data_IF_398962389643
#
_entry.id   IF_398962389643
#
_cell.length_a   1.000
_cell.length_b   1.000
_cell.length_c   1.000
_cell.angle_alpha   90.00
_cell.angle_beta   90.00
_cell.angle_gamma   90.00
#
_symmetry.space_group_name_H-M   'P 1'
#
loop_
_entity.id
_entity.type
_entity.pdbx_description
1 polymer ?
#
# COMPACT_ATOMS: atom_id res chain seq x y z
N UNK A 1 4.80 -5.99 68.76
CA UNK A 1 5.80 -6.54 68.01
C UNK A 1 4.89 -6.65 66.78
N UNK A 2 5.38 -5.46 66.18
CA UNK A 2 4.28 -5.67 64.54
C UNK A 2 5.71 -6.56 63.28
N UNK A 3 4.81 -7.75 62.78
CA UNK A 3 6.07 -7.99 61.75
C UNK A 3 5.84 -7.36 60.42
N UNK A 4 7.05 -6.40 59.67
CA UNK A 4 7.00 -6.02 58.36
C UNK A 4 6.65 -6.74 57.24
N UNK A 5 5.68 -7.07 56.51
CA UNK A 5 5.44 -7.31 55.61
C UNK A 5 6.43 -6.52 54.36
N UNK A 6 7.83 -7.45 53.71
CA UNK A 6 8.25 -7.34 52.76
C UNK A 6 7.36 -7.22 51.27
N UNK A 7 7.20 -6.17 50.48
CA UNK A 7 7.21 -6.28 49.39
C UNK A 7 7.41 -7.13 48.50
N UNK A 8 7.58 -8.24 47.91
CA UNK A 8 8.44 -8.99 46.64
C UNK A 8 7.44 -8.14 45.68
N UNK A 9 8.41 -7.62 44.99
CA UNK A 9 8.32 -6.88 43.72
C UNK A 9 8.51 -7.79 42.59
N UNK A 10 7.65 -8.16 42.29
CA UNK A 10 7.32 -9.16 40.57
C UNK A 10 7.73 -8.36 39.57
N UNK A 11 8.79 -9.03 38.75
CA UNK A 11 9.41 -7.74 37.55
C UNK A 11 7.81 -8.14 36.69
N UNK A 12 8.03 -7.09 36.06
CA UNK A 12 6.51 -7.36 34.77
C UNK A 12 7.07 -7.79 33.81
N UNK A 13 6.13 -8.22 32.62
CA UNK A 13 6.75 -8.89 31.84
C UNK A 13 7.31 -7.65 31.07
N UNK A 14 8.66 -8.13 30.97
CA UNK A 14 9.87 -7.08 30.01
C UNK A 14 9.11 -7.24 28.68
N UNK A 15 8.99 -5.64 28.27
CA UNK A 15 9.01 -5.28 26.88
C UNK A 15 9.79 -6.14 26.07
N UNK A 16 9.27 -6.82 25.27
CA UNK A 16 10.24 -7.92 24.12
C UNK A 16 10.57 -6.90 23.33
N UNK A 17 11.62 -6.77 22.62
CA UNK A 17 12.48 -6.18 21.77
C UNK A 17 11.77 -6.93 20.65
N UNK A 18 10.79 -6.35 19.84
CA UNK A 18 10.49 -7.37 18.62
C UNK A 18 10.83 -6.60 18.04
N UNK A 19 11.63 -7.56 17.17
CA UNK A 19 12.51 -7.23 15.47
C UNK A 19 11.47 -6.04 15.01
N UNK A 20 12.65 -5.20 14.63
CA UNK A 20 11.65 -4.57 13.63
C UNK A 20 11.11 -5.04 12.73
N UNK A 21 9.92 -4.45 12.23
CA UNK A 21 9.08 -5.11 11.36
C UNK A 21 9.44 -4.86 9.69
N UNK A 22 10.26 -5.86 9.59
CA UNK A 22 10.48 -5.47 7.86
C UNK A 22 9.55 -5.87 7.02
N UNK A 23 8.13 -6.33 7.34
CA UNK A 23 7.34 -6.37 6.54
C UNK A 23 6.63 -4.95 5.53
N UNK A 24 6.81 -5.24 4.52
CA UNK A 24 5.86 -3.47 3.07
C UNK A 24 4.85 -3.27 4.42
N UNK A 25 4.76 -2.24 4.70
CA UNK A 25 3.51 -1.46 4.75
C UNK A 25 2.59 -1.63 4.00
N UNK A 26 1.04 -2.14 4.28
CA UNK A 26 -0.13 -1.87 3.93
C UNK A 26 -0.15 -1.40 2.33
N UNK A 27 -0.53 -1.70 1.35
CA UNK A 27 -0.31 -1.25 -0.04
C UNK A 27 1.06 -0.75 -0.80
N UNK A 28 2.41 -1.72 -0.15
CA UNK A 28 3.20 -1.72 -1.02
C UNK A 28 3.26 -2.11 -2.61
N UNK A 29 2.80 -3.62 -2.66
CA UNK A 29 2.39 -4.09 -3.74
C UNK A 29 1.25 -2.82 -4.78
N UNK A 30 0.59 -2.25 -4.47
CA UNK A 30 -0.46 -1.60 -4.84
C UNK A 30 0.74 -0.27 -5.74
N UNK A 31 1.45 0.15 -4.83
CA UNK A 31 2.28 1.39 -5.00
C UNK A 31 3.46 0.87 -5.97
N UNK A 32 4.03 -0.16 -5.82
CA UNK A 32 5.17 -0.72 -6.92
C UNK A 32 4.53 -0.79 -7.90
N UNK A 33 3.10 -0.79 -8.33
CA UNK A 33 2.57 -1.24 -9.45
C UNK A 33 2.03 0.24 -10.14
N UNK A 34 1.57 0.93 -9.25
CA UNK A 34 0.95 2.30 -9.79
C UNK A 34 2.78 2.79 -10.39
N UNK A 35 4.18 3.17 -9.77
CA UNK A 35 4.93 3.29 -10.14
C UNK A 35 5.41 2.76 -11.66
N UNK A 36 5.52 1.64 -11.85
CA UNK A 36 5.24 0.59 -12.73
C UNK A 36 4.64 0.75 -14.26
N UNK A 37 3.50 1.38 -13.73
CA UNK A 37 2.53 1.67 -14.56
C UNK A 37 2.81 3.52 -15.09
N UNK A 38 2.81 4.27 -14.18
CA UNK A 38 3.16 5.78 -14.01
C UNK A 38 5.06 5.62 -15.08
N UNK A 39 5.50 4.88 -14.72
CA UNK A 39 7.00 4.93 -15.41
C UNK A 39 6.98 4.41 -17.06
N UNK A 40 5.80 3.88 -17.27
CA UNK A 40 5.86 3.29 -18.89
C UNK A 40 4.66 3.52 -19.48
N UNK A 41 3.65 5.09 -18.82
CA UNK A 41 3.34 5.99 -19.47
C UNK A 41 4.16 6.79 -19.90
N UNK A 42 5.08 7.62 -19.28
CA UNK A 42 5.98 8.63 -19.60
C UNK A 42 7.10 8.36 -20.64
N UNK A 43 7.06 6.73 -20.97
CA UNK A 43 8.09 6.25 -21.48
C UNK A 43 7.42 6.19 -23.27
N UNK A 44 6.64 6.46 -23.73
CA UNK A 44 6.38 6.11 -25.12
C UNK A 44 4.97 5.74 -25.37
N UNK A 45 4.35 5.77 -26.65
CA UNK A 45 3.23 4.85 -26.60
C UNK A 45 2.89 3.32 -26.34
N UNK A 46 2.01 3.07 -25.35
CA UNK A 46 2.12 2.00 -24.68
C UNK A 46 0.54 1.07 -25.00
N UNK A 47 0.60 -0.31 -24.99
CA UNK A 47 -0.69 -0.49 -25.57
C UNK A 47 -1.32 0.02 -23.81
N UNK A 48 -2.77 0.54 -24.08
CA UNK A 48 -3.57 0.39 -22.52
C UNK A 48 -4.01 -0.64 -21.92
N UNK A 49 -4.68 -1.63 -22.63
CA UNK A 49 -4.42 -2.75 -22.33
C UNK A 49 -3.64 -3.42 -21.47
N UNK A 50 -2.31 -3.24 -21.95
CA UNK A 50 -1.15 -4.37 -21.05
C UNK A 50 -0.92 -3.46 -19.60
N UNK A 51 -1.49 -1.91 -19.87
CA UNK A 51 -1.08 -1.00 -18.43
C UNK A 51 -2.24 -1.24 -17.26
N UNK A 52 -3.63 -1.32 -18.03
CA UNK A 52 -4.46 -1.92 -17.23
C UNK A 52 -4.60 -3.54 -16.49
N UNK A 53 -4.26 -4.12 -17.35
CA UNK A 53 -3.71 -5.69 -17.12
C UNK A 53 -2.89 -5.71 -15.64
N UNK A 54 -1.86 -4.83 -15.96
CA UNK A 54 -0.53 -4.52 -14.87
C UNK A 54 -1.30 -3.63 -13.57
N UNK A 55 -2.14 -2.95 -13.85
CA UNK A 55 -2.89 -2.32 -12.42
C UNK A 55 -3.75 -3.52 -11.83
N UNK A 56 -4.46 -4.25 -12.42
CA UNK A 56 -5.22 -5.21 -12.27
C UNK A 56 -4.58 -6.76 -11.38
N UNK A 57 -3.25 -6.45 -12.08
CA UNK A 57 -1.98 -7.58 -10.70
C UNK A 57 -1.61 -6.93 -9.73
N UNK A 58 -1.63 -5.63 -9.83
CA UNK A 58 -1.23 -4.84 -8.57
C UNK A 58 -2.22 -4.95 -7.92
N UNK A 59 -3.46 -4.88 -8.23
CA UNK A 59 -4.72 -5.14 -6.88
C UNK A 59 -5.12 -6.12 -6.63
N UNK A 60 -4.77 -7.11 -7.32
CA UNK A 60 -4.81 -8.86 -7.26
C UNK A 60 -4.09 -9.07 -5.86
N UNK A 61 -2.41 -8.60 -6.14
CA UNK A 61 -1.96 -9.36 -5.49
C UNK A 61 -2.20 -8.18 -3.72
N UNK A 62 -2.16 -7.03 -4.23
CA UNK A 62 -2.89 -6.25 -2.84
C UNK A 62 -3.88 -7.26 -1.85
N UNK A 63 -4.97 -7.63 -2.68
CA UNK A 63 -5.84 -8.15 -2.26
C UNK A 63 -5.41 -9.74 -1.28
N UNK A 64 -4.77 -10.75 -1.86
CA UNK A 64 -3.99 -11.65 -1.72
C UNK A 64 -3.03 -11.56 -0.47
N UNK A 65 -2.56 -10.08 -0.28
CA UNK A 65 -1.89 -10.15 1.09
C UNK A 65 -2.93 -9.37 2.42
N UNK A 66 -4.24 -9.23 1.88
CA UNK A 66 -5.09 -8.85 2.88
C UNK A 66 -5.07 -6.68 3.37
N UNK A 67 -4.14 -6.38 2.49
CA UNK A 67 -4.10 -5.27 2.39
C UNK A 67 -5.29 -4.18 1.88
N UNK A 68 -6.17 -4.90 0.59
CA UNK A 68 -6.70 -3.91 -0.05
C UNK A 68 -8.11 -3.04 1.31
N UNK A 69 -8.36 -4.01 2.38
CA UNK A 69 -9.31 -3.26 3.14
C UNK A 69 -8.49 -1.84 3.88
N UNK A 70 -7.33 -1.96 4.54
CA UNK A 70 -6.34 -0.84 4.61
C UNK A 70 -6.26 0.07 3.60
N UNK A 71 -5.95 0.13 2.56
CA UNK A 71 -6.01 0.64 1.51
C UNK A 71 -6.98 1.04 0.47
N UNK A 72 -8.14 0.72 0.67
CA UNK A 72 -9.60 1.06 -0.26
C UNK A 72 -9.71 2.16 -0.93
N UNK A 73 -9.70 3.19 -0.30
CA UNK A 73 -9.95 4.43 -1.12
C UNK A 73 -8.87 4.62 -2.48
N UNK A 74 -6.99 3.58 -2.00
CA UNK A 74 -6.44 3.90 -3.01
C UNK A 74 -6.77 2.81 -3.90
N UNK A 75 -7.34 1.95 -3.84
CA UNK A 75 -7.71 0.18 -5.05
C UNK A 75 -8.83 0.87 -5.54
N UNK A 76 -9.78 1.65 -5.24
CA UNK A 76 -11.04 2.04 -5.69
C UNK A 76 -10.52 3.18 -6.89
N UNK A 77 -9.94 4.15 -6.35
CA UNK A 77 -9.19 4.68 -7.53
C UNK A 77 -8.07 4.31 -8.83
N UNK A 78 -7.42 3.14 -8.27
CA UNK A 78 -6.60 2.70 -9.67
C UNK A 78 -7.34 1.58 -10.05
N UNK A 79 -8.68 1.07 -9.47
CA UNK A 79 -9.49 0.21 -10.14
C UNK A 79 -10.18 1.65 -11.71
N UNK A 80 -10.46 2.96 -10.92
CA UNK A 80 -11.21 3.74 -11.76
C UNK A 80 -9.81 4.20 -12.72
N UNK A 81 -8.43 4.02 -12.45
CA UNK A 81 -7.59 4.67 -13.54
C UNK A 81 -7.52 3.27 -14.80
N UNK A 82 -7.68 1.95 -14.07
CA UNK A 82 -7.77 1.07 -14.92
C UNK A 82 -8.58 1.26 -16.09
N UNK A 83 -9.89 1.51 -15.26
CA UNK A 83 -11.18 1.54 -16.46
C UNK A 83 -10.78 2.89 -17.44
N UNK A 84 -10.53 3.70 -16.79
CA UNK A 84 -9.86 5.52 -18.01
C UNK A 84 -8.72 4.92 -19.16
N UNK A 85 -7.85 4.07 -18.48
CA UNK A 85 -6.92 3.41 -19.75
C UNK A 85 -7.55 2.61 -20.69
N UNK A 86 -8.72 1.81 -20.02
CA UNK A 86 -9.41 0.99 -21.02
C UNK A 86 -10.38 1.70 -22.34
N UNK A 87 -10.62 2.54 -21.90
CA UNK A 87 -11.40 3.90 -22.85
C UNK A 87 -10.15 5.10 -23.46
N UNK A 88 -9.21 4.81 -23.44
CA UNK A 88 -8.17 5.65 -24.07
C UNK A 88 -7.89 7.05 -22.96
N UNK A 89 -8.50 7.41 -21.80
CA UNK A 89 -8.88 8.56 -21.38
C UNK A 89 -7.17 8.56 -20.33
N UNK A 90 -6.32 8.80 -21.44
CA UNK A 90 -5.16 8.35 -20.66
C UNK A 90 -4.87 9.96 -19.55
N UNK A 91 -4.85 11.34 -19.76
CA UNK A 91 -4.80 12.01 -18.91
C UNK A 91 -5.46 12.18 -17.64
N UNK A 92 -6.93 11.74 -17.61
CA UNK A 92 -7.82 10.98 -16.37
C UNK A 92 -7.08 10.70 -15.53
N UNK A 93 -6.76 9.30 -16.61
CA UNK A 93 -6.25 7.93 -15.79
C UNK A 93 -4.63 8.35 -14.82
N UNK A 94 -3.66 9.22 -15.51
CA UNK A 94 -2.80 9.59 -15.35
C UNK A 94 -2.70 10.37 -14.05
N UNK A 95 -3.56 11.57 -14.13
CA UNK A 95 -3.89 12.37 -13.18
C UNK A 95 -4.03 11.54 -11.50
N UNK A 96 -4.78 10.29 -11.66
CA UNK A 96 -5.49 9.93 -10.82
C UNK A 96 -4.22 8.74 -9.99
N UNK A 97 -3.86 8.16 -10.91
CA UNK A 97 -2.68 7.40 -10.67
C UNK A 97 -1.17 8.43 -9.67
N UNK A 98 -1.40 9.30 -10.24
CA UNK A 98 -0.42 10.07 -9.52
C UNK A 98 -0.99 10.61 -8.29
N UNK A 99 -2.02 10.91 -8.11
CA UNK A 99 -2.71 11.10 -6.74
C UNK A 99 -2.58 10.29 -5.79
N UNK A 100 -3.09 8.65 -6.39
CA UNK A 100 -2.97 7.07 -5.65
C UNK A 100 -1.31 7.23 -5.12
N UNK A 101 -0.40 7.34 -6.13
CA UNK A 101 1.14 7.39 -5.69
C UNK A 101 1.28 8.07 -4.60
N UNK A 102 0.97 9.42 -4.38
CA UNK A 102 1.34 10.39 -3.18
C UNK A 102 0.68 10.19 -1.85
N UNK A 103 -0.89 9.58 -2.27
CA UNK A 103 -0.96 9.13 -1.18
C UNK A 103 -0.72 7.48 -0.98
N UNK A 104 -0.16 6.94 -1.21
CA UNK A 104 0.23 5.28 -1.18
C UNK A 104 1.99 5.68 -0.42
N UNK A 105 2.39 6.19 -1.16
CA UNK A 105 3.66 6.62 -0.31
C UNK A 105 3.94 7.47 0.88
N UNK A 106 2.93 8.41 0.81
CA UNK A 106 2.81 9.15 2.07
C UNK A 106 2.43 7.68 3.40
N UNK A 107 1.56 7.38 2.61
CA UNK A 107 1.58 6.07 3.73
C UNK A 107 2.78 4.86 4.23
N UNK A 108 3.82 4.92 3.11
CA UNK A 108 5.19 4.63 3.63
C UNK A 108 5.90 4.66 4.58
N UNK A 109 6.00 6.02 4.47
CA UNK A 109 6.62 6.84 5.55
C UNK A 109 6.28 7.22 6.99
N UNK A 110 4.69 6.82 7.69
CA UNK A 110 4.34 7.16 8.64
C UNK A 110 4.15 5.47 9.32
#
# INVERSE_FOLDING_TARGET
MATEAVPRSMPGPRVVDLPPDIRPRAGHELLVGVEKVLSRLTSGPQKAVGLADDLRTALARTAALGDSCRVRPQCDGVRLAADLLLRDEVVDAHAILVRMRAELADAQRR
#
